data_IF_883623625606
#
_entry.id   IF_883623625606
#
_cell.length_a   1.000
_cell.length_b   1.000
_cell.length_c   1.000
_cell.angle_alpha   90.00
_cell.angle_beta   90.00
_cell.angle_gamma   90.00
#
_symmetry.space_group_name_H-M   'P 1'
#
loop_
_entity.id
_entity.type
_entity.pdbx_description
1 polymer ?
#
# COMPACT_ATOMS: atom_id res chain seq x y z
N UNK A 1 -0.06 4.64 -11.11
CA UNK A 1 -1.67 3.92 -10.92
C UNK A 1 -3.01 4.78 -10.25
N UNK A 2 -3.64 5.20 -11.27
CA UNK A 2 -4.74 5.56 -11.10
C UNK A 2 -5.75 4.53 -9.92
N UNK A 3 -6.48 5.19 -8.94
CA UNK A 3 -6.74 3.92 -7.72
C UNK A 3 -8.30 3.57 -8.02
N UNK A 4 -8.53 3.04 -9.55
CA UNK A 4 -10.23 2.84 -9.91
C UNK A 4 -10.07 1.52 -10.02
N UNK A 5 -11.75 1.54 -9.87
CA UNK A 5 -11.91 -0.31 -10.02
C UNK A 5 -11.54 -1.16 -11.05
N UNK A 6 -10.99 -2.21 -10.33
CA UNK A 6 -10.56 -3.47 -11.72
C UNK A 6 -12.16 -3.69 -12.58
N UNK A 7 -12.71 -3.76 -12.54
CA UNK A 7 -14.12 -3.87 -13.34
C UNK A 7 -14.42 -3.10 -14.06
N UNK A 8 -14.50 -1.53 -13.86
CA UNK A 8 -15.24 -0.45 -14.86
C UNK A 8 -13.92 0.41 -15.26
N UNK A 9 -12.71 0.24 -14.45
CA UNK A 9 -11.64 1.45 -14.89
C UNK A 9 -12.21 3.01 -14.62
N UNK A 10 -13.34 3.08 -13.97
CA UNK A 10 -13.56 4.69 -13.84
C UNK A 10 -14.19 4.83 -12.44
N UNK A 11 -14.72 3.90 -11.06
CA UNK A 11 -15.36 4.17 -9.98
C UNK A 11 -13.86 4.41 -9.42
N UNK A 12 -13.62 5.35 -8.41
CA UNK A 12 -12.93 5.30 -7.32
C UNK A 12 -13.02 4.58 -5.79
N UNK A 13 -11.80 3.63 -5.70
CA UNK A 13 -11.95 2.41 -4.86
C UNK A 13 -11.86 3.34 -3.64
N UNK A 14 -11.34 4.20 -3.12
CA UNK A 14 -10.92 5.12 -2.35
C UNK A 14 -11.81 6.34 -2.02
N UNK A 15 -12.76 6.20 -0.76
CA UNK A 15 -13.49 7.51 -0.54
C UNK A 15 -12.61 8.67 0.02
N UNK A 16 -11.57 7.97 0.77
CA UNK A 16 -10.77 9.36 1.06
C UNK A 16 -9.40 8.46 1.12
N UNK A 17 -8.64 9.41 0.06
CA UNK A 17 -7.05 8.52 0.50
C UNK A 17 -6.17 8.74 1.69
N UNK A 18 -6.90 8.86 2.90
CA UNK A 18 -6.21 9.06 3.80
C UNK A 18 -4.93 10.38 3.98
N UNK A 19 -4.96 10.83 5.00
CA UNK A 19 -3.33 11.25 5.30
C UNK A 19 -2.39 11.37 6.14
N UNK A 20 -1.16 11.09 5.44
CA UNK A 20 0.07 10.59 6.67
C UNK A 20 0.30 11.43 7.52
N UNK A 21 -0.04 12.57 7.13
CA UNK A 21 0.29 13.46 8.52
C UNK A 21 -0.50 13.53 9.47
N UNK A 22 -1.93 13.32 9.06
CA UNK A 22 -2.96 13.80 10.53
C UNK A 22 -3.38 12.27 10.14
N UNK A 23 -2.69 11.45 10.61
CA UNK A 23 -3.31 9.77 11.11
C UNK A 23 -4.22 9.31 10.51
N UNK A 24 -5.08 9.94 9.79
CA UNK A 24 -6.12 9.85 8.71
C UNK A 24 -6.32 8.23 7.88
N UNK A 25 -6.92 7.21 8.29
CA UNK A 25 -6.79 5.84 7.97
C UNK A 25 -7.18 6.12 6.11
N UNK A 26 -7.12 5.48 5.47
CA UNK A 26 -7.68 5.51 4.28
C UNK A 26 -9.27 4.47 4.37
N UNK A 27 -10.53 5.14 3.89
CA UNK A 27 -11.18 4.70 3.61
C UNK A 27 -11.75 4.45 2.58
N UNK A 28 -12.51 3.22 2.62
CA UNK A 28 -12.63 2.28 0.42
C UNK A 28 -14.16 2.13 0.96
N UNK A 29 -14.58 2.69 -0.41
CA UNK A 29 -16.45 2.04 -0.39
C UNK A 29 -16.31 0.42 -0.65
N UNK A 30 -17.49 -0.05 -0.02
CA UNK A 30 -17.63 -1.62 0.02
C UNK A 30 -18.59 -2.00 -1.18
N UNK A 31 -18.82 -0.81 -2.53
CA UNK A 31 -18.76 -0.98 -3.50
C UNK A 31 -19.01 -0.29 -4.70
N UNK A 32 -18.12 -0.25 -6.05
CA UNK A 32 -17.94 1.00 -6.60
C UNK A 32 -18.98 1.74 -6.94
N UNK A 33 -19.25 2.57 -6.60
CA UNK A 33 -20.23 3.67 -7.30
C UNK A 33 -20.41 3.93 -8.75
N UNK A 34 -20.25 3.57 -9.45
CA UNK A 34 -20.39 3.14 -11.46
C UNK A 34 -21.00 2.27 -11.70
N UNK A 35 -20.05 0.89 -10.98
CA UNK A 35 -21.01 -0.20 -11.70
C UNK A 35 -21.26 -0.91 -10.74
N UNK A 36 -21.36 -0.49 -9.19
CA UNK A 36 -22.35 -1.24 -8.27
C UNK A 36 -21.37 -2.37 -7.84
N UNK A 37 -20.13 -2.79 -8.56
CA UNK A 37 -19.43 -3.57 -7.97
C UNK A 37 -18.55 -3.70 -6.51
N UNK A 38 -19.52 -4.90 -5.40
CA UNK A 38 -18.79 -4.96 -4.21
C UNK A 38 -17.23 -5.39 -4.63
N UNK A 39 -16.45 -4.68 -3.74
CA UNK A 39 -15.24 -4.84 -3.30
C UNK A 39 -14.45 -6.01 -2.64
N UNK A 40 -15.60 -6.48 -1.48
CA UNK A 40 -15.58 -7.08 -0.42
C UNK A 40 -16.58 -8.31 -1.03
N UNK A 41 -15.49 -9.52 -1.55
CA UNK A 41 -16.38 -10.87 -2.01
C UNK A 41 -17.00 -11.80 -1.15
N UNK A 42 -15.57 -11.67 -0.08
CA UNK A 42 -15.70 -12.43 0.66
C UNK A 42 -15.12 -11.94 2.14
N UNK A 43 -15.97 -12.78 4.02
CA UNK A 43 -15.44 -11.87 4.71
C UNK A 43 -14.02 -11.71 5.13
N UNK A 44 -12.66 -11.39 5.19
CA UNK A 44 -11.27 -11.38 5.69
C UNK A 44 -10.43 -11.14 4.04
N UNK A 45 -11.57 -11.29 3.02
CA UNK A 45 -10.51 -11.30 1.77
C UNK A 45 -9.16 -10.27 1.40
N UNK A 46 -9.31 -9.03 2.17
CA UNK A 46 -8.27 -8.18 2.58
C UNK A 46 -6.91 -8.36 3.37
N UNK A 47 -6.81 -10.26 4.06
CA UNK A 47 -6.02 -10.41 4.61
C UNK A 47 -4.69 -10.67 3.78
N UNK A 48 -5.14 -11.48 2.73
CA UNK A 48 -4.02 -11.48 1.70
C UNK A 48 -3.43 -10.02 1.35
N UNK A 49 -4.09 -8.71 0.98
CA UNK A 49 -3.97 -7.37 0.69
C UNK A 49 -2.88 -7.50 2.03
N UNK A 50 -2.72 -7.44 3.47
CA UNK A 50 -2.22 -7.26 3.91
C UNK A 50 -0.92 -8.23 3.99
N UNK A 51 -0.50 -8.95 3.56
CA UNK A 51 0.50 -9.95 2.81
C UNK A 51 1.46 -9.70 2.04
N UNK A 52 0.35 -8.91 1.25
CA UNK A 52 1.24 -8.05 -0.20
C UNK A 52 1.82 -7.04 0.11
N UNK A 53 1.43 -6.23 1.41
CA UNK A 53 2.01 -5.39 2.16
C UNK A 53 2.97 -5.24 2.53
N UNK A 54 3.32 -6.47 3.16
CA UNK A 54 4.47 -7.16 3.96
C UNK A 54 5.61 -7.26 2.88
N UNK A 55 5.25 -7.73 1.85
CA UNK A 55 6.05 -8.29 0.61
C UNK A 55 6.87 -6.94 -0.03
N UNK A 56 5.77 -6.15 0.23
CA UNK A 56 6.09 -4.76 -0.49
C UNK A 56 7.16 -3.89 0.21
N UNK A 57 7.14 -3.78 1.56
CA UNK A 57 7.91 -3.35 2.41
C UNK A 57 9.45 -3.96 2.91
N UNK A 58 9.18 -5.32 2.57
CA UNK A 58 10.32 -5.76 2.48
C UNK A 58 11.49 -5.50 1.35
N UNK A 59 10.58 -5.64 0.09
CA UNK A 59 11.11 -5.06 -1.14
C UNK A 59 11.94 -3.78 -0.90
N UNK A 60 11.11 -2.68 -0.65
CA UNK A 60 11.18 -1.31 -0.27
C UNK A 60 12.79 -1.31 0.79
N UNK A 61 12.70 -2.24 1.35
CA UNK A 61 13.67 -2.22 3.11
C UNK A 61 15.00 -2.91 1.97
N UNK A 62 15.02 -4.23 1.00
CA UNK A 62 16.30 -4.52 0.55
C UNK A 62 16.75 -3.38 -0.46
N UNK A 63 16.06 -3.00 -1.06
CA UNK A 63 16.56 -1.62 -2.36
C UNK A 63 16.92 -0.53 -1.48
N UNK A 64 16.68 0.15 -0.60
CA UNK A 64 17.28 0.98 0.36
C UNK A 64 18.51 0.44 0.72
N UNK A 65 18.40 -0.79 1.25
CA UNK A 65 20.11 -1.14 1.78
C UNK A 65 21.01 -1.53 0.73
N UNK A 66 20.43 -1.63 -0.38
CA UNK A 66 21.33 -1.92 -1.66
C UNK A 66 22.03 -0.89 -1.90
N UNK A 67 20.87 0.04 -1.85
CA UNK A 67 21.09 1.49 -2.38
C UNK A 67 22.02 2.35 -1.13
N UNK A 68 22.16 2.27 0.06
CA UNK A 68 23.37 2.70 1.53
C UNK A 68 24.49 2.04 1.17
N UNK A 69 24.32 0.59 1.06
CA UNK A 69 25.61 -0.20 1.27
C UNK A 69 26.64 0.11 0.21
N UNK A 70 26.54 1.09 -0.82
CA UNK A 70 28.40 1.53 -1.30
C UNK A 70 29.00 2.58 -0.61
N UNK A 71 27.99 3.79 0.61
CA UNK A 71 28.39 5.12 1.80
C UNK A 71 28.69 5.11 2.47
N UNK A 72 28.92 3.14 2.85
CA UNK A 72 30.21 2.67 4.12
C UNK A 72 29.57 3.43 5.49
N UNK A 73 28.56 4.03 5.52
CA UNK A 73 27.36 4.32 6.93
C UNK A 73 28.05 3.20 8.27
N UNK A 74 27.56 3.83 9.16
CA UNK A 74 27.82 3.12 11.12
C UNK A 74 26.03 2.10 10.29
N UNK A 75 26.30 1.78 11.21
CA UNK A 75 24.70 0.91 11.33
C UNK A 75 23.87 1.13 11.73
N UNK A 76 24.28 2.32 12.80
CA UNK A 76 23.11 2.94 13.50
C UNK A 76 21.88 3.73 11.62
N UNK A 77 23.39 4.77 11.17
CA UNK A 77 22.57 5.27 10.29
C UNK A 77 21.74 4.57 9.09
N UNK A 78 22.48 2.83 9.00
CA UNK A 78 21.65 2.08 7.54
C UNK A 78 20.29 1.78 8.54
N UNK A 79 20.38 1.78 9.56
CA UNK A 79 18.98 1.30 10.26
C UNK A 79 17.88 2.38 10.19
N UNK A 80 18.03 3.78 10.42
CA UNK A 80 17.45 4.76 10.29
C UNK A 80 17.42 5.12 8.28
N UNK A 81 18.47 4.64 8.00
CA UNK A 81 17.84 4.68 6.00
C UNK A 81 16.85 3.94 6.19
N UNK A 82 17.01 3.01 6.53
CA UNK A 82 15.97 1.57 6.01
C UNK A 82 14.65 1.65 6.69
N UNK A 83 14.54 2.23 8.02
CA UNK A 83 13.32 2.21 8.85
C UNK A 83 12.19 3.68 8.55
N UNK A 84 12.94 4.54 8.44
CA UNK A 84 12.19 6.32 7.72
C UNK A 84 11.57 5.93 6.36
N UNK A 85 11.63 5.65 5.42
CA UNK A 85 11.55 5.17 4.23
C UNK A 85 9.98 4.25 4.29
N UNK A 86 10.19 3.11 4.94
CA UNK A 86 9.36 2.37 5.31
C UNK A 86 8.00 3.01 6.29
N UNK A 87 8.12 3.91 7.03
CA UNK A 87 7.18 4.54 7.94
C UNK A 87 6.76 5.86 7.28
N UNK A 88 7.32 6.34 6.29
CA UNK A 88 6.36 7.35 5.82
C UNK A 88 6.33 6.65 4.66
N UNK A 89 6.46 6.00 3.85
CA UNK A 89 5.07 5.58 2.63
C UNK A 89 4.39 4.22 3.21
N UNK A 90 4.32 3.93 4.76
CA UNK A 90 3.43 2.67 4.75
C UNK A 90 1.41 3.28 4.59
N UNK A 91 1.47 4.48 4.23
CA UNK A 91 -0.08 4.70 3.92
C UNK A 91 0.05 4.55 2.17
N UNK A 92 1.06 4.06 1.66
CA UNK A 92 0.96 4.75 -0.10
C UNK A 92 1.06 2.92 0.00
N UNK A 93 2.46 1.90 0.39
CA UNK A 93 2.27 0.66 0.73
C UNK A 93 0.79 -0.31 1.06
N UNK A 94 0.11 0.58 1.86
CA UNK A 94 -1.39 -0.26 2.68
C UNK A 94 -2.41 -0.15 1.04
N UNK A 95 -2.00 1.53 0.69
CA UNK A 95 -3.04 1.51 -0.35
C UNK A 95 -2.63 0.76 -1.84
N UNK A 96 -1.21 0.49 -2.27
CA UNK A 96 -0.90 -0.52 -3.02
C UNK A 96 -1.50 -1.92 -3.31
N UNK A 97 -0.82 -2.62 -1.94
CA UNK A 97 -1.39 -3.96 -1.75
C UNK A 97 -2.88 -4.17 -2.12
N UNK A 98 -3.53 -3.38 -1.48
CA UNK A 98 -5.00 -3.21 -1.35
C UNK A 98 -5.52 -3.39 -2.43
N UNK A 99 -5.00 -2.30 -3.46
CA UNK A 99 -5.24 -2.23 -5.01
C UNK A 99 -4.60 -3.59 -5.64
N UNK A 100 -3.17 -4.18 -5.53
CA UNK A 100 -2.48 -4.97 -6.11
C UNK A 100 -3.42 -6.41 -6.19
N UNK A 101 -3.71 -6.50 -4.75
CA UNK A 101 -4.34 -7.75 -4.44
C UNK A 101 -5.95 -7.91 -5.51
N UNK A 102 -7.18 -6.52 -5.16
CA UNK A 102 -8.06 -6.44 -5.78
C UNK A 102 -7.84 -6.39 -7.40
N UNK A 103 -6.47 -6.49 -8.09
CA UNK A 103 -6.24 -6.34 -9.50
C UNK A 103 -5.40 -7.88 -9.37
N UNK A 104 -5.07 -8.82 -9.29
CA UNK A 104 -5.06 -10.05 -9.22
C UNK A 104 -6.37 -11.25 -8.90
N UNK A 105 -7.35 -10.44 -7.92
CA UNK A 105 -8.24 -11.62 -7.69
C UNK A 105 -9.59 -10.62 -8.52
#
# INVERSE_FOLDING_TARGET
MQERCPNCHQGQVFKTKGNPLRFQIPVMHEQCPVCNYRFETEPGFFTGAMYVSYGLALLEMILVYLIVLPFSLSVDWIMVAVCLPVLVFWTFNFRKSRMIWMYLF
#
